data_IF_943642137264
#
_entry.id   IF_943642137264
#
_cell.length_a   1.000
_cell.length_b   1.000
_cell.length_c   1.000
_cell.angle_alpha   90.00
_cell.angle_beta   90.00
_cell.angle_gamma   90.00
#
_symmetry.space_group_name_H-M   'P 1'
#
loop_
_entity.id
_entity.type
_entity.pdbx_description
1 polymer ?
#
# COMPACT_ATOMS: atom_id res chain seq x y z
N UNK A 1 16.41 -13.33 45.02
CA UNK A 1 16.13 -12.12 44.68
C UNK A 1 16.14 -11.64 42.95
N UNK A 2 14.73 -11.65 42.62
CA UNK A 2 14.46 -11.40 41.13
C UNK A 2 15.26 -10.22 40.38
N UNK A 3 16.15 -10.48 39.35
CA UNK A 3 16.41 -9.74 38.45
C UNK A 3 15.58 -9.85 37.29
N UNK A 4 14.37 -9.52 37.18
CA UNK A 4 13.49 -9.59 36.66
C UNK A 4 12.56 -8.10 36.32
N UNK A 5 13.54 -7.19 36.62
CA UNK A 5 12.75 -5.53 36.29
C UNK A 5 13.88 -5.03 35.11
N UNK A 6 14.56 -5.22 34.47
CA UNK A 6 15.26 -4.32 33.56
C UNK A 6 14.96 -4.82 32.41
N UNK A 7 13.69 -5.57 32.09
CA UNK A 7 13.19 -6.55 30.40
C UNK A 7 11.55 -6.10 29.98
N UNK A 8 11.57 -4.61 30.33
CA UNK A 8 10.14 -4.52 30.32
C UNK A 8 9.84 -2.63 29.88
N UNK A 9 10.91 -2.37 29.54
CA UNK A 9 10.85 -0.59 29.01
C UNK A 9 11.52 -0.71 27.86
N UNK A 10 11.83 -2.26 27.14
CA UNK A 10 12.47 -2.17 25.75
C UNK A 10 10.97 -2.43 24.80
N UNK A 11 9.97 -2.36 25.28
CA UNK A 11 8.63 -2.17 24.47
C UNK A 11 8.08 -0.62 24.05
N UNK A 12 9.14 0.48 24.32
CA UNK A 12 8.39 1.43 23.65
C UNK A 12 9.65 2.44 23.34
N UNK A 13 10.70 1.71 22.67
CA UNK A 13 11.79 2.07 21.56
C UNK A 13 11.79 1.02 20.38
N UNK A 14 10.86 1.42 19.61
CA UNK A 14 10.75 1.37 18.31
C UNK A 14 10.41 2.43 17.78
N UNK A 15 11.16 3.49 16.86
CA UNK A 15 11.49 4.16 16.18
C UNK A 15 10.39 3.80 14.67
N UNK A 16 9.36 3.73 15.05
CA UNK A 16 8.21 3.48 13.62
C UNK A 16 8.29 4.41 12.90
N UNK A 17 8.94 3.74 11.68
CA UNK A 17 9.07 3.90 10.70
C UNK A 17 7.55 4.30 10.32
N UNK A 18 7.15 5.64 9.70
CA UNK A 18 5.78 5.98 9.54
C UNK A 18 5.70 5.87 8.31
N UNK A 19 5.85 4.50 7.90
CA UNK A 19 5.65 3.85 6.48
C UNK A 19 3.57 4.35 6.32
N UNK A 20 4.04 4.91 4.94
CA UNK A 20 2.48 4.97 4.35
C UNK A 20 1.45 3.71 4.64
N UNK A 21 0.46 3.87 4.73
CA UNK A 21 -0.40 3.06 5.14
C UNK A 21 -1.71 3.10 3.94
N UNK A 22 -1.94 2.31 2.91
CA UNK A 22 -3.11 3.09 2.01
C UNK A 22 -3.95 2.05 1.98
N UNK A 23 -4.02 0.91 2.99
CA UNK A 23 -5.29 0.03 3.31
C UNK A 23 -5.93 -0.25 2.70
N UNK A 24 -5.20 -1.54 1.54
CA UNK A 24 -5.88 -2.03 0.78
C UNK A 24 -5.13 -3.64 0.44
N UNK A 25 -5.88 -4.50 0.22
CA UNK A 25 -5.69 -5.87 0.02
C UNK A 25 -5.28 -5.79 -1.37
N UNK A 26 -4.35 -6.39 -2.22
CA UNK A 26 -4.09 -6.31 -3.04
C UNK A 26 -3.60 -8.02 -3.69
N UNK A 27 -3.54 -8.18 -5.20
CA UNK A 27 -3.12 -9.39 -5.68
C UNK A 27 -2.11 -8.79 -6.48
N UNK A 28 -1.20 -9.75 -6.86
CA UNK A 28 0.11 -9.19 -8.23
C UNK A 28 0.04 -9.87 -9.18
N UNK A 29 0.02 -9.20 -10.50
CA UNK A 29 -0.31 -9.30 -11.37
C UNK A 29 1.12 -10.20 -11.65
N UNK A 30 1.30 -11.49 -11.81
CA UNK A 30 2.53 -12.14 -12.59
C UNK A 30 2.79 -12.90 -13.29
N UNK A 31 3.24 -11.84 -13.98
CA UNK A 31 3.73 -12.07 -15.88
C UNK A 31 4.03 -13.52 -15.99
N UNK A 32 4.56 -14.43 -15.50
CA UNK A 32 4.91 -15.79 -15.57
C UNK A 32 4.07 -16.87 -15.51
N UNK A 33 3.14 -16.16 -14.63
CA UNK A 33 1.21 -17.01 -14.97
C UNK A 33 0.70 -17.22 -16.28
N UNK A 34 0.56 -18.55 -16.79
CA UNK A 34 -0.33 -18.12 -18.12
C UNK A 34 -1.54 -17.29 -17.92
N UNK A 35 -2.31 -17.57 -17.19
CA UNK A 35 -3.76 -16.36 -16.96
C UNK A 35 -3.33 -14.85 -17.45
N UNK A 36 -2.17 -14.30 -16.83
CA UNK A 36 -1.66 -13.00 -17.55
C UNK A 36 -0.43 -12.83 -18.55
N UNK A 37 -0.06 -13.88 -19.42
CA UNK A 37 0.48 -13.77 -20.51
C UNK A 37 0.27 -13.13 -21.32
N UNK A 38 0.68 -11.99 -21.81
CA UNK A 38 0.28 -10.59 -22.63
C UNK A 38 -0.19 -9.30 -22.09
N UNK A 39 -0.68 -9.64 -20.68
CA UNK A 39 -0.77 -8.53 -20.01
C UNK A 39 0.03 -6.66 -20.30
N UNK A 40 -0.68 -5.88 -20.75
CA UNK A 40 0.46 -4.51 -21.03
C UNK A 40 0.82 -4.10 -19.77
N UNK A 41 0.34 -4.52 -18.30
CA UNK A 41 1.15 -4.12 -17.25
C UNK A 41 1.98 -5.35 -16.34
N UNK A 42 2.77 -5.74 -16.65
CA UNK A 42 3.06 -7.09 -15.69
C UNK A 42 3.52 -6.57 -14.21
N UNK A 43 3.53 -7.42 -13.82
CA UNK A 43 3.02 -7.06 -11.83
C UNK A 43 2.35 -5.36 -11.44
N UNK A 44 1.89 -5.48 -12.07
CA UNK A 44 0.49 -4.26 -11.62
C UNK A 44 -0.46 -4.83 -10.47
N UNK A 45 -0.61 -4.14 -9.85
CA UNK A 45 -1.19 -4.73 -8.22
C UNK A 45 -2.87 -4.26 -8.42
N UNK A 46 -3.65 -5.41 -8.08
CA UNK A 46 -5.02 -5.23 -8.45
C UNK A 46 -5.77 -5.41 -7.09
N UNK A 47 -6.57 -4.48 -6.71
CA UNK A 47 -6.64 -4.07 -5.61
C UNK A 47 -8.56 -5.09 -5.71
N UNK A 48 -8.42 -6.13 -4.51
CA UNK A 48 -9.27 -6.88 -4.52
C UNK A 48 -10.45 -6.11 -2.97
N UNK A 49 -9.23 -5.50 -2.52
CA UNK A 49 -10.64 -5.01 -1.42
C UNK A 49 -10.17 -3.94 -0.78
N UNK A 50 -10.67 -2.70 -0.47
CA UNK A 50 -10.18 -2.02 0.36
C UNK A 50 -11.03 -1.41 1.73
N UNK A 51 -10.13 -0.69 2.78
CA UNK A 51 -10.92 -0.98 4.01
C UNK A 51 -11.62 0.32 3.89
N UNK A 52 -12.56 0.08 5.05
CA UNK A 52 -13.41 1.19 5.26
C UNK A 52 -13.05 2.47 5.32
N UNK A 53 -11.87 2.53 6.57
CA UNK A 53 -11.43 3.60 7.13
C UNK A 53 -9.76 4.00 6.63
N UNK A 54 -9.47 3.42 5.47
CA UNK A 54 -8.33 3.37 4.68
C UNK A 54 -8.41 4.80 3.48
N UNK A 55 -7.11 5.29 3.92
CA UNK A 55 -6.70 6.39 2.84
C UNK A 55 -7.37 6.19 1.50
N UNK A 56 -7.06 4.90 0.51
CA UNK A 56 -7.20 4.36 -0.40
C UNK A 56 -8.75 4.43 -0.79
N UNK A 57 -10.22 4.28 0.19
CA UNK A 57 -11.16 4.57 -0.26
C UNK A 57 -11.80 6.30 -0.45
N UNK A 58 -11.16 6.83 0.85
CA UNK A 58 -11.22 8.43 0.81
C UNK A 58 -10.33 8.54 -0.62
N UNK A 59 -9.26 8.10 -1.36
CA UNK A 59 -8.84 8.86 -2.37
C UNK A 59 -9.75 7.84 -4.11
N UNK A 60 -10.84 7.35 -3.47
CA UNK A 60 -11.72 6.86 -4.69
C UNK A 60 -11.22 5.34 -5.03
N UNK A 61 -9.97 4.77 -4.71
CA UNK A 61 -9.99 3.29 -5.01
C UNK A 61 -10.94 2.41 -4.48
N UNK A 62 -11.17 1.45 -5.42
CA UNK A 62 -12.18 0.68 -5.19
C UNK A 62 -11.71 -0.78 -5.94
N UNK A 63 -12.34 -1.80 -4.86
CA UNK A 63 -12.39 -3.37 -5.53
C UNK A 63 -11.82 -3.48 -7.29
N UNK A 64 -11.37 -3.76 -7.39
CA UNK A 64 -11.46 -4.81 -9.12
C UNK A 64 -10.09 -3.22 -9.89
N UNK A 65 -10.06 -2.10 -9.21
CA UNK A 65 -8.99 -1.37 -9.65
C UNK A 65 -6.89 -1.92 -9.69
N UNK A 66 -7.01 -1.70 -10.82
CA UNK A 66 -5.66 -1.91 -11.65
C UNK A 66 -4.48 -0.94 -11.10
N UNK A 67 -3.84 -0.79 -10.07
CA UNK A 67 -2.53 0.44 -9.77
C UNK A 67 -1.44 -0.22 -10.63
N UNK A 68 -1.32 0.51 -11.88
CA UNK A 68 0.20 0.02 -12.41
C UNK A 68 1.43 0.99 -11.96
N UNK A 69 1.32 2.61 -11.34
CA UNK A 69 1.92 3.08 -10.94
C UNK A 69 2.07 3.94 -9.50
N UNK A 70 3.20 4.10 -8.69
CA UNK A 70 2.77 5.69 -7.76
C UNK A 70 4.02 6.24 -8.12
N UNK A 71 3.09 7.49 -7.90
CA UNK A 71 4.37 8.81 -7.90
C UNK A 71 5.51 9.00 -9.57
N UNK A 72 4.32 8.37 -10.38
CA UNK A 72 4.92 8.11 -11.57
C UNK A 72 5.72 7.03 -12.38
N UNK A 73 6.41 6.14 -11.02
CA UNK A 73 7.19 4.98 -11.15
C UNK A 73 6.16 3.64 -11.16
N UNK A 74 6.45 3.05 -12.61
CA UNK A 74 5.36 1.86 -12.45
C UNK A 74 6.06 0.72 -11.69
N UNK A 75 4.66 0.05 -11.48
CA UNK A 75 5.12 -1.22 -10.89
C UNK A 75 5.71 -2.75 -11.52
N UNK A 76 7.04 -3.00 -10.94
CA UNK A 76 7.76 -3.87 -11.40
C UNK A 76 8.35 -5.22 -10.81
N UNK A 77 8.46 -6.06 -10.45
CA UNK A 77 8.92 -7.01 -10.30
C UNK A 77 9.51 -6.92 -8.76
N UNK A 78 10.39 -5.49 -9.18
CA UNK A 78 11.26 -5.15 -8.38
C UNK A 78 11.27 -4.07 -7.35
N UNK A 79 10.12 -3.77 -7.58
CA UNK A 79 9.23 -1.81 -7.35
C UNK A 79 7.53 -2.34 -7.30
N UNK A 80 7.25 -3.12 -6.28
CA UNK A 80 6.28 -3.69 -5.80
C UNK A 80 5.36 -2.33 -5.05
N UNK A 81 4.00 -2.52 -4.84
CA UNK A 81 2.79 -1.25 -4.48
C UNK A 81 3.31 -1.52 -3.14
N UNK A 82 3.75 -2.44 -2.49
CA UNK A 82 4.29 -2.68 -1.02
C UNK A 82 5.26 -1.73 -0.91
N UNK A 83 6.65 -1.83 -1.78
CA UNK A 83 7.51 -0.75 -1.41
C UNK A 83 8.03 0.53 -1.75
N UNK A 84 6.69 1.03 -2.98
CA UNK A 84 6.50 2.00 -2.99
C UNK A 84 5.60 2.92 -1.81
N UNK A 85 4.54 2.18 -1.62
CA UNK A 85 4.01 2.52 -0.40
C UNK A 85 4.89 2.97 0.86
N UNK A 86 5.67 2.13 1.58
CA UNK A 86 7.28 1.94 2.44
C UNK A 86 7.48 3.05 2.09
N UNK A 87 8.10 3.24 0.72
CA UNK A 87 9.18 4.31 0.98
C UNK A 87 8.31 5.87 0.82
N UNK A 88 6.87 5.88 0.87
CA UNK A 88 6.34 6.75 1.26
C UNK A 88 5.92 7.07 2.73
N UNK A 89 6.29 8.97 2.90
CA UNK A 89 6.72 9.02 4.63
C UNK A 89 4.65 9.63 4.41
N UNK A 90 3.97 9.16 5.61
CA UNK A 90 2.71 9.88 5.77
C UNK A 90 2.65 10.99 5.94
N UNK A 91 1.86 11.70 5.34
CA UNK A 91 0.54 12.62 4.87
C UNK A 91 1.42 13.16 3.72
N UNK A 92 2.25 12.39 2.86
CA UNK A 92 2.61 13.14 2.11
C UNK A 92 1.06 12.44 0.74
N UNK A 93 1.09 13.76 0.29
CA UNK A 93 0.13 13.56 -1.13
C UNK A 93 0.90 12.68 -2.27
N UNK A 94 0.32 11.41 -2.54
CA UNK A 94 0.91 10.55 -3.78
C UNK A 94 0.48 10.03 -4.77
N UNK A 95 0.30 10.25 -5.84
CA UNK A 95 -0.34 9.67 -7.24
C UNK A 95 -0.25 8.49 -7.25
N UNK A 96 -1.48 7.86 -7.65
CA UNK A 96 -1.79 6.68 -7.94
C UNK A 96 -2.07 6.66 -9.85
N UNK A 97 -1.42 5.87 -10.51
CA UNK A 97 -1.95 5.27 -11.67
C UNK A 97 -2.63 4.38 -11.63
N UNK A 98 -3.92 3.90 -12.03
CA UNK A 98 -4.99 3.15 -11.70
C UNK A 98 -5.91 2.76 -13.00
N UNK A 99 -6.11 1.45 -13.56
CA UNK A 99 -6.50 1.38 -14.46
C UNK A 99 -8.32 1.15 -13.75
N UNK A 100 -9.00 1.88 -14.50
CA UNK A 100 -10.33 1.33 -14.16
C UNK A 100 -11.21 1.32 -15.11
N UNK A 101 -11.85 -0.25 -15.00
CA UNK A 101 -12.74 -0.60 -16.24
C UNK A 101 -11.86 -0.61 -17.95
N UNK A 102 -10.49 -1.07 -17.62
CA UNK A 102 -9.96 -0.40 -19.13
C UNK A 102 -9.00 1.06 -19.38
N UNK A 103 -9.96 2.10 -18.22
CA UNK A 103 -9.51 3.60 -18.46
C UNK A 103 -8.54 3.84 -17.54
N UNK A 104 -7.31 4.58 -18.26
CA UNK A 104 -6.37 5.15 -17.43
C UNK A 104 -6.77 6.26 -16.40
N UNK A 105 -6.96 5.77 -15.10
CA UNK A 105 -7.70 6.95 -14.24
C UNK A 105 -5.82 7.10 -13.04
N UNK A 106 -5.74 8.81 -12.93
CA UNK A 106 -5.27 9.00 -11.95
C UNK A 106 -5.64 9.89 -10.48
N UNK A 107 -5.13 9.15 -9.91
CA UNK A 107 -5.91 9.64 -8.16
C UNK A 107 -4.78 9.87 -7.48
N UNK A 108 -4.72 11.11 -6.64
CA UNK A 108 -4.16 11.50 -5.82
C UNK A 108 -4.64 11.32 -4.57
N UNK A 109 -3.55 10.85 -3.31
CA UNK A 109 -3.94 10.51 -2.55
C UNK A 109 -2.56 10.68 -1.06
N UNK A 110 -3.37 11.91 0.02
CA UNK A 110 -2.48 11.58 1.00
C UNK A 110 -1.83 10.26 2.00
N UNK A 111 -1.13 9.66 1.95
CA UNK A 111 -0.50 8.43 2.51
C UNK A 111 -0.80 8.87 4.08
N UNK A 112 -1.78 8.11 4.75
CA UNK A 112 -2.05 8.06 6.21
C UNK A 112 -1.25 7.36 7.02
N UNK A 113 -0.48 7.50 8.24
CA UNK A 113 -0.10 6.75 8.74
C UNK A 113 -1.05 5.60 9.22
N UNK A 114 -0.70 4.10 9.58
CA UNK A 114 -1.59 3.30 10.24
C UNK A 114 -2.24 3.54 11.33
N UNK A 115 -3.59 3.98 11.36
CA UNK A 115 -4.80 4.11 12.25
C UNK A 115 -3.96 3.33 13.85
N UNK A 116 -3.46 4.18 14.80
CA UNK A 116 -3.35 3.59 15.77
C UNK A 116 -4.64 3.38 16.73
N UNK A 117 -5.19 1.37 16.60
CA UNK A 117 -6.53 1.31 17.04
C UNK A 117 -5.84 1.45 18.74
N UNK A 118 -6.39 2.49 19.26
CA UNK A 118 -6.50 3.10 20.21
C UNK A 118 -7.59 2.56 20.78
N UNK A 119 -7.31 1.11 21.57
CA UNK A 119 -8.27 0.17 22.43
C UNK A 119 -8.38 0.73 23.26
N UNK A 120 -9.38 1.57 24.04
CA UNK A 120 -9.78 1.76 25.04
C UNK A 120 -10.13 0.85 26.01
#
# INVERSE_FOLDING_TARGET
MSAIRARLDELIESGTVAHGYLGVRYSVIDPEREEFRGTAYPYAAVVREVAGDATARAAGLRSGDVITAINGRPLTGEWTLSQAVDAIRVGQPSTFSVRLLGEDLTLSAPLQGRPKVVSG
#
